data_IF_003806005203
#
_entry.id   IF_003806005203
#
_cell.length_a   1.000
_cell.length_b   1.000
_cell.length_c   1.000
_cell.angle_alpha   90.00
_cell.angle_beta   90.00
_cell.angle_gamma   90.00
#
_symmetry.space_group_name_H-M   'P 1'
#
loop_
_entity.id
_entity.type
_entity.pdbx_description
1 polymer ?
#
# COMPACT_ATOMS: atom_id res chain seq x y z
N UNK A 1 -9.97 8.38 -13.24
CA UNK A 1 -8.37 8.08 -12.50
C UNK A 1 -8.33 7.42 -14.09
N UNK A 2 -6.95 7.40 -14.52
CA UNK A 2 -6.06 6.38 -15.10
C UNK A 2 -5.60 5.70 -14.53
N UNK A 3 -6.05 4.34 -14.50
CA UNK A 3 -4.52 3.32 -14.09
C UNK A 3 -3.35 3.18 -14.64
N UNK A 4 -2.47 3.12 -13.87
CA UNK A 4 -0.85 2.66 -14.84
C UNK A 4 -0.34 2.29 -13.82
N UNK A 5 0.55 1.34 -14.64
CA UNK A 5 1.50 0.07 -14.21
C UNK A 5 2.84 1.31 -13.15
N UNK A 6 3.26 1.04 -12.09
CA UNK A 6 4.04 1.58 -11.33
C UNK A 6 5.44 0.72 -11.88
N UNK A 7 6.23 1.14 -11.86
CA UNK A 7 7.95 1.09 -12.14
C UNK A 7 8.88 -0.09 -10.82
N UNK A 8 9.10 -0.78 -11.29
CA UNK A 8 10.11 -1.40 -9.89
C UNK A 8 10.36 -0.54 -8.77
N UNK A 9 11.38 0.72 -8.83
CA UNK A 9 11.54 1.93 -7.88
C UNK A 9 10.57 2.33 -7.48
N UNK A 10 9.08 2.61 -8.01
CA UNK A 10 7.82 3.44 -7.36
C UNK A 10 7.31 2.35 -7.19
N UNK A 11 6.99 1.17 -7.26
CA UNK A 11 6.83 -0.06 -6.16
C UNK A 11 6.51 -0.26 -5.09
N UNK A 12 8.14 -0.21 -4.67
CA UNK A 12 8.88 -0.47 -3.96
C UNK A 12 8.95 0.85 -2.59
N UNK A 13 8.91 2.28 -3.25
CA UNK A 13 8.61 3.07 -2.82
C UNK A 13 7.77 3.43 -2.55
N UNK A 14 6.25 3.01 -2.84
CA UNK A 14 5.19 3.19 -2.32
C UNK A 14 4.66 2.06 -1.64
N UNK A 15 5.65 1.29 -1.45
CA UNK A 15 5.16 0.51 0.00
C UNK A 15 5.91 0.46 0.83
N UNK A 16 6.67 1.19 1.17
CA UNK A 16 7.57 1.62 2.04
C UNK A 16 6.78 2.88 2.61
N UNK A 17 6.22 3.89 1.93
CA UNK A 17 5.28 5.15 2.53
C UNK A 17 4.03 4.03 3.06
N UNK A 18 3.19 3.31 2.67
CA UNK A 18 2.11 2.88 2.84
C UNK A 18 2.50 1.76 4.83
N UNK A 19 3.70 1.46 4.76
CA UNK A 19 4.13 0.79 5.83
C UNK A 19 4.39 2.10 6.83
N UNK A 20 4.76 2.42 6.61
CA UNK A 20 4.93 3.94 7.50
C UNK A 20 3.62 4.50 7.75
N UNK A 21 2.89 5.02 6.96
CA UNK A 21 1.78 5.37 7.31
C UNK A 21 0.65 4.74 8.31
N UNK A 22 0.87 3.42 8.11
CA UNK A 22 0.06 1.89 8.91
C UNK A 22 0.42 1.89 10.17
N UNK A 23 1.68 1.91 10.27
CA UNK A 23 2.46 2.13 11.65
C UNK A 23 2.28 2.98 12.48
N UNK A 24 2.38 4.69 12.23
CA UNK A 24 1.87 5.53 12.23
C UNK A 24 0.25 5.69 12.82
N UNK A 25 -0.42 5.62 12.81
CA UNK A 25 -2.15 4.97 12.91
C UNK A 25 -1.89 4.40 14.53
N UNK A 26 -1.14 3.80 14.98
CA UNK A 26 -1.23 2.95 16.37
C UNK A 26 0.02 4.28 17.35
N UNK A 27 -0.30 5.20 17.73
CA UNK A 27 0.14 5.95 18.69
C UNK A 27 0.62 5.45 20.05
N UNK A 28 0.20 4.17 20.38
CA UNK A 28 0.66 4.17 22.14
C UNK A 28 2.13 3.26 22.51
N UNK A 29 2.97 3.48 21.13
CA UNK A 29 4.00 2.40 21.11
C UNK A 29 5.57 3.44 20.17
N UNK A 30 6.46 2.60 20.81
CA UNK A 30 8.00 3.45 20.06
C UNK A 30 7.54 2.97 18.94
N UNK A 31 8.27 3.83 17.70
CA UNK A 31 8.25 3.76 16.31
C UNK A 31 8.63 2.52 16.24
N UNK A 32 10.21 2.01 16.16
CA UNK A 32 10.49 0.87 15.95
C UNK A 32 9.94 -0.18 16.24
N UNK A 33 9.01 -0.80 17.43
CA UNK A 33 8.06 -1.99 18.19
C UNK A 33 6.69 -1.76 17.13
N UNK A 34 6.07 -0.42 16.74
CA UNK A 34 5.48 -0.21 16.07
C UNK A 34 5.56 -1.10 14.51
N UNK A 35 6.29 -0.64 14.06
CA UNK A 35 7.00 -0.99 12.52
C UNK A 35 7.27 -2.38 12.41
N UNK A 36 7.81 -2.59 13.49
CA UNK A 36 8.23 -4.31 13.74
C UNK A 36 6.85 -5.39 13.83
N UNK A 37 6.19 -4.56 14.46
CA UNK A 37 4.54 -5.17 14.89
C UNK A 37 3.90 -5.04 13.56
N UNK A 38 4.24 -4.29 12.20
CA UNK A 38 3.52 -3.90 10.75
C UNK A 38 4.38 -4.96 10.49
N UNK A 39 5.42 -4.86 9.98
CA UNK A 39 6.33 -6.54 9.26
C UNK A 39 5.63 -7.46 10.00
N UNK A 40 5.49 -7.87 10.98
CA UNK A 40 4.86 -9.30 11.38
C UNK A 40 3.77 -9.28 10.73
N UNK A 41 2.54 -8.61 11.02
CA UNK A 41 1.07 -8.16 10.44
C UNK A 41 1.55 -8.78 8.92
N UNK A 42 2.31 -8.15 8.33
CA UNK A 42 2.30 -8.23 6.81
C UNK A 42 2.68 -9.58 6.41
N UNK A 43 3.83 -9.94 7.46
CA UNK A 43 4.13 -11.56 7.16
C UNK A 43 3.10 -12.66 7.68
N UNK A 44 2.16 -12.17 7.92
CA UNK A 44 0.98 -13.42 8.39
C UNK A 44 -0.08 -13.00 7.89
N UNK A 45 -0.27 -12.06 7.14
CA UNK A 45 -0.78 -12.15 5.86
C UNK A 45 -2.04 -10.84 6.40
N UNK A 46 -1.89 -10.24 7.53
CA UNK A 46 -3.23 -9.66 8.51
C UNK A 46 -2.73 -8.08 8.68
N UNK A 47 -2.46 -7.25 7.75
CA UNK A 47 -2.09 -6.15 7.57
C UNK A 47 -2.97 -5.20 6.84
N UNK A 48 -3.21 -3.96 7.53
CA UNK A 48 -4.05 -2.93 6.66
C UNK A 48 -3.45 -2.67 5.39
N UNK A 49 -2.10 -2.28 5.33
CA UNK A 49 -1.27 -1.97 4.24
C UNK A 49 -1.16 -2.94 2.99
N UNK A 50 -1.70 -4.21 3.62
CA UNK A 50 -2.41 -5.15 2.39
C UNK A 50 -3.96 -4.82 2.09
N UNK A 51 -4.96 -4.51 2.78
CA UNK A 51 -5.79 -4.31 2.43
C UNK A 51 -5.95 -2.73 1.23
N UNK A 52 -5.17 -1.89 1.70
CA UNK A 52 -4.85 -0.82 1.18
C UNK A 52 -4.35 -1.27 -0.34
N UNK A 53 -3.75 -2.26 -0.31
CA UNK A 53 -2.97 -3.09 -1.91
C UNK A 53 -3.89 -2.97 -2.77
N UNK A 54 -5.06 -4.02 -1.84
CA UNK A 54 -6.36 -4.89 -2.71
C UNK A 54 -6.70 -3.95 -2.92
N UNK A 55 -7.48 -3.12 -2.16
CA UNK A 55 -8.21 -1.49 -2.67
C UNK A 55 -7.79 -0.95 -3.79
N UNK A 56 -6.65 -0.56 -3.93
CA UNK A 56 -6.13 0.12 -5.07
C UNK A 56 -5.61 -0.33 -6.50
N UNK A 57 -6.10 -2.13 -6.54
CA UNK A 57 -5.66 -2.49 -7.27
C UNK A 57 -7.18 -2.94 -7.77
N UNK A 58 -8.22 -2.96 -6.95
CA UNK A 58 -9.62 -2.89 -7.12
C UNK A 58 -9.82 -1.72 -8.03
N UNK A 59 -9.52 -0.55 -7.34
CA UNK A 59 -10.05 0.39 -7.81
C UNK A 59 -9.46 0.86 -9.36
N UNK A 60 -8.38 0.00 -9.64
CA UNK A 60 -7.56 0.13 -10.70
C UNK A 60 -8.23 -0.63 -11.94
N UNK A 61 -8.58 -1.75 -11.41
CA UNK A 61 -9.97 -2.98 -12.15
C UNK A 61 -10.96 -2.53 -12.62
N UNK A 62 -11.45 -1.31 -11.21
CA UNK A 62 -12.98 -0.73 -11.41
C UNK A 62 -12.95 0.26 -13.09
N UNK A 63 -11.69 0.92 -13.07
CA UNK A 63 -11.07 2.07 -14.31
C UNK A 63 -10.62 1.30 -15.53
N UNK A 64 -10.59 -0.09 -15.44
CA UNK A 64 -9.77 -0.67 -16.52
C UNK A 64 -9.80 0.28 -17.80
N UNK A 65 -10.98 0.72 -18.19
CA UNK A 65 -11.45 1.58 -19.82
C UNK A 65 -10.89 2.38 -19.77
N UNK A 66 -10.41 3.27 -18.92
CA UNK A 66 -9.56 4.33 -18.60
C UNK A 66 -8.68 4.41 -18.88
N UNK A 67 -8.25 2.93 -19.00
CA UNK A 67 -6.70 3.15 -19.37
C UNK A 67 -5.97 3.34 -20.77
N UNK A 68 -6.72 3.44 -21.94
CA UNK A 68 -6.61 3.56 -23.26
C UNK A 68 -6.61 5.19 -23.35
N UNK A 69 -7.16 5.73 -22.68
CA UNK A 69 -7.37 7.19 -22.92
C UNK A 69 -6.01 7.64 -22.31
N UNK A 70 -4.71 7.91 -23.56
CA UNK A 70 -3.66 8.73 -23.37
C UNK A 70 -3.99 10.29 -23.29
N UNK A 71 -3.74 11.22 -22.05
CA UNK A 71 -3.64 12.07 -21.90
C UNK A 71 -2.59 12.81 -21.58
#
# INVERSE_FOLDING_TARGET
MTPRPLGPKQRTGQAIRWIIQMSEKRKNVKLEQRLAREILAIIEGNSEVLKLQEQQHSLALANRANATVRI
#
